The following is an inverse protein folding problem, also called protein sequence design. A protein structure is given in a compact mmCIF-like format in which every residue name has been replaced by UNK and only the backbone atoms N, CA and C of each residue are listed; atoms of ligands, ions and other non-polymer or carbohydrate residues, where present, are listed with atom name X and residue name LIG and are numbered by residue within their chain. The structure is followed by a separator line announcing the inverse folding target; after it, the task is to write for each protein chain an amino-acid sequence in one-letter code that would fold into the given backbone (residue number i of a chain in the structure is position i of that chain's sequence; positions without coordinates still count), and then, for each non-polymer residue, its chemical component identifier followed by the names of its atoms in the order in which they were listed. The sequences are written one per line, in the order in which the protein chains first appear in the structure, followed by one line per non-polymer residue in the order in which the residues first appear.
data_IF_854409606071
#
_entry.id   IF_854409606071
#
_cell.length_a   1.000
_cell.length_b   1.000
_cell.length_c   1.000
_cell.angle_alpha   90.00
_cell.angle_beta   90.00
_cell.angle_gamma   90.00
#
_symmetry.space_group_name_H-M   'P 1'
#
loop_
_entity.id
_entity.type
_entity.pdbx_description
1 polymer ?
#
# COMPACT_ATOMS: atom_id res chain seq x y z
N UNK A 1 -22.31 8.53 -1.20
CA UNK A 1 -21.23 7.91 -1.73
C UNK A 1 -20.26 8.69 -2.59
N UNK A 2 -19.31 10.13 -2.10
CA UNK A 2 -19.15 10.60 -3.06
C UNK A 2 -17.68 10.48 -3.62
N UNK A 3 -16.81 10.23 -2.97
CA UNK A 3 -15.25 9.69 -2.83
C UNK A 3 -14.79 8.25 -3.42
N UNK A 4 -15.82 7.28 -3.46
CA UNK A 4 -15.44 5.78 -4.03
C UNK A 4 -15.01 5.77 -5.46
N UNK A 5 -15.41 6.84 -6.41
CA UNK A 5 -14.68 6.94 -7.49
C UNK A 5 -13.28 7.18 -8.16
N UNK A 6 -13.10 8.43 -7.03
CA UNK A 6 -12.01 9.40 -6.78
C UNK A 6 -10.75 7.73 -6.66
N UNK A 7 -9.94 8.04 -7.62
CA UNK A 7 -8.46 7.06 -7.76
C UNK A 7 -7.36 7.49 -6.81
N UNK A 8 -6.94 6.72 -6.25
CA UNK A 8 -5.63 7.15 -5.10
C UNK A 8 -4.54 6.70 -5.18
N UNK A 9 -3.53 7.03 -5.37
CA UNK A 9 -2.17 6.72 -5.49
C UNK A 9 -1.64 6.94 -3.93
N UNK A 10 -0.78 5.46 -3.49
CA UNK A 10 -0.25 5.56 -2.22
C UNK A 10 1.27 5.34 -2.61
N UNK A 11 2.42 6.11 -2.10
CA UNK A 11 3.52 5.97 -1.93
C UNK A 11 4.12 5.73 -0.92
N UNK A 12 4.66 4.76 -0.72
CA UNK A 12 5.14 4.59 0.78
C UNK A 12 6.76 3.93 0.61
N UNK A 13 7.28 3.07 1.66
CA UNK A 13 8.29 2.25 2.01
C UNK A 13 8.34 1.44 2.82
N UNK A 14 9.28 1.10 4.01
CA UNK A 14 9.31 -0.42 5.05
C UNK A 14 8.52 0.20 6.23
N UNK A 15 7.42 1.33 6.01
CA UNK A 15 7.09 1.84 7.28
C UNK A 15 5.86 0.76 7.66
N UNK A 16 5.22 -0.62 8.06
CA UNK A 16 3.93 -1.32 8.12
C UNK A 16 3.04 -0.42 8.97
N UNK A 17 3.38 0.05 9.98
CA UNK A 17 2.17 0.95 10.81
C UNK A 17 2.05 1.67 10.44
N UNK A 18 2.30 2.74 9.25
CA UNK A 18 1.83 3.66 8.48
C UNK A 18 0.91 3.55 7.82
N UNK A 19 1.16 2.35 6.90
CA UNK A 19 0.52 1.58 6.45
C UNK A 19 -1.05 1.23 6.35
N UNK A 20 -0.86 0.45 7.59
CA UNK A 20 -1.50 0.17 8.22
C UNK A 20 -2.80 0.73 8.73
N UNK A 21 -2.81 2.49 9.43
CA UNK A 21 -3.37 3.13 9.65
C UNK A 21 -3.63 3.82 8.02
N UNK A 22 -3.23 4.41 7.30
CA UNK A 22 -4.02 4.47 6.10
C UNK A 22 -4.60 3.64 5.50
N UNK A 23 -4.59 2.23 5.38
CA UNK A 23 -5.66 1.43 4.74
C UNK A 23 -6.42 1.54 6.05
N UNK A 24 -7.11 1.79 7.22
CA UNK A 24 -8.45 1.66 8.13
C UNK A 24 -8.90 3.04 8.18
N UNK A 25 -8.00 4.08 7.62
CA UNK A 25 -8.74 5.76 6.77
C UNK A 25 -9.37 5.46 5.71
N UNK A 26 -8.90 4.84 4.10
CA UNK A 26 -8.90 4.56 3.20
C UNK A 26 -10.41 3.23 3.44
N UNK A 27 -10.43 2.55 4.17
CA UNK A 27 -11.52 1.87 4.49
C UNK A 27 -13.05 2.67 4.49
N UNK A 28 -12.62 3.81 5.37
CA UNK A 28 -14.41 4.79 5.82
C UNK A 28 -15.13 5.31 4.04
N UNK A 29 -13.97 5.42 3.00
CA UNK A 29 -14.54 5.81 1.85
C UNK A 29 -14.33 4.68 0.97
N UNK A 30 -13.91 3.79 1.42
CA UNK A 30 -13.72 2.29 0.23
C UNK A 30 -13.40 2.87 -1.01
N UNK A 31 -12.35 2.84 -2.05
CA UNK A 31 -11.92 3.58 -3.08
C UNK A 31 -11.96 2.36 -3.50
N UNK A 32 -12.77 2.68 -5.33
CA UNK A 32 -12.66 1.69 -6.13
C UNK A 32 -11.34 1.00 -7.31
N UNK A 33 -10.36 1.97 -6.57
CA UNK A 33 -9.25 2.38 -7.16
C UNK A 33 -7.97 2.37 -6.53
N UNK A 34 -7.00 1.65 -5.96
CA UNK A 34 -5.82 2.22 -5.25
C UNK A 34 -4.71 1.60 -5.98
N UNK A 35 -3.60 3.00 -6.21
CA UNK A 35 -2.29 2.63 -6.76
C UNK A 35 -1.80 2.37 -5.89
N UNK A 36 -0.64 1.72 -6.08
CA UNK A 36 0.47 1.56 -4.51
C UNK A 36 1.81 1.20 -5.28
N UNK A 37 2.72 2.66 -4.78
CA UNK A 37 4.35 2.40 -5.59
C UNK A 37 4.84 2.24 -3.96
N UNK A 38 5.51 1.32 -4.12
CA UNK A 38 6.33 0.77 -3.06
C UNK A 38 7.66 1.07 -3.29
N UNK A 39 8.60 1.86 -2.20
CA UNK A 39 9.86 1.84 -2.62
C UNK A 39 10.92 0.19 -2.25
N UNK A 40 11.64 -0.33 -2.92
CA UNK A 40 12.95 -1.42 -2.18
C UNK A 40 13.35 -1.31 -1.00
N UNK A 41 13.63 -2.54 -0.77
CA UNK A 41 14.37 -2.47 0.41
C UNK A 41 16.15 -2.56 0.12
N UNK A 42 17.20 -1.62 1.16
CA UNK A 42 18.15 -1.18 0.77
C UNK A 42 18.96 -1.79 0.79
N UNK A 43 18.94 -3.31 0.88
CA UNK A 43 20.18 -4.28 1.22
C UNK A 43 20.32 -5.04 2.53
N UNK A 44 19.52 -4.69 3.23
CA UNK A 44 18.89 -5.76 4.76
C UNK A 44 17.89 -6.40 4.80
N UNK A 45 18.46 -6.98 5.85
CA UNK A 45 17.22 -8.09 6.59
C UNK A 45 16.25 -7.75 6.73
N UNK A 46 16.23 -6.96 7.44
CA UNK A 46 15.50 -5.82 8.62
C UNK A 46 14.59 -5.35 7.58
N UNK A 47 14.67 -4.67 6.50
CA UNK A 47 14.19 -3.72 5.61
C UNK A 47 13.33 -4.62 4.67
N UNK A 48 13.74 -6.00 3.85
CA UNK A 48 13.07 -6.86 3.33
C UNK A 48 11.75 -7.09 4.07
N UNK A 49 12.30 -7.59 5.62
CA UNK A 49 10.79 -8.07 5.98
C UNK A 49 10.18 -7.24 6.43
N UNK A 50 10.48 -5.44 6.98
CA UNK A 50 9.79 -4.29 6.95
C UNK A 50 9.06 -3.94 5.82
N UNK A 51 9.20 -4.41 4.55
CA UNK A 51 8.67 -4.15 3.24
C UNK A 51 7.63 -5.39 2.95
N UNK A 52 8.22 -7.00 3.57
CA UNK A 52 6.64 -7.79 3.38
C UNK A 52 6.00 -7.57 4.64
N UNK A 53 5.91 -6.48 5.82
CA UNK A 53 5.29 -6.41 6.30
C UNK A 53 4.17 -5.10 6.05
N UNK A 54 4.85 -4.59 5.24
CA UNK A 54 3.85 -3.42 4.49
C UNK A 54 2.89 -3.97 3.29
N UNK A 55 3.46 -4.97 2.64
CA UNK A 55 2.75 -5.63 1.48
C UNK A 55 1.77 -6.87 1.92
N UNK A 56 1.81 -7.49 3.55
CA UNK A 56 0.51 -8.39 4.08
C UNK A 56 -0.56 -7.04 4.72
N UNK A 57 0.12 -5.73 4.93
CA UNK A 57 -1.18 -4.82 5.41
C UNK A 57 -1.97 -4.59 4.28
N UNK A 58 -1.36 -3.91 3.01
CA UNK A 58 -1.78 -4.17 1.52
C UNK A 58 -3.02 -4.94 1.76
N UNK A 59 -2.62 -6.30 2.10
CA UNK A 59 -3.64 -7.62 1.09
C UNK A 59 -4.74 -7.20 2.47
N UNK A 60 -5.01 -7.17 3.33
CA UNK A 60 -5.69 -6.87 4.48
C UNK A 60 -7.16 -5.70 3.63
N UNK A 61 -7.18 -5.35 2.91
CA UNK A 61 -8.04 -4.04 1.89
C UNK A 61 -9.17 -5.16 1.79
N UNK A 62 -10.63 -5.10 2.43
CA UNK A 62 -11.34 -6.42 2.98
C UNK A 62 -12.45 -5.65 1.99
N UNK A 63 -12.51 -4.46 1.00
CA UNK A 63 -13.71 -3.96 0.65
C UNK A 63 -13.34 -4.12 -1.35
N UNK A 64 -14.28 -3.76 -2.14
CA UNK A 64 -14.80 -4.30 -3.28
C UNK A 64 -13.34 -3.06 -3.80
N UNK A 65 -12.17 -3.30 -4.23
CA UNK A 65 -11.64 -2.51 -4.73
C UNK A 65 -10.10 -3.24 -5.63
N UNK A 66 -9.90 -2.49 -6.92
CA UNK A 66 -9.43 -2.71 -8.25
C UNK A 66 -8.04 -2.28 -7.45
N UNK A 67 -6.94 -3.14 -6.97
CA UNK A 67 -5.64 -2.34 -6.62
C UNK A 67 -4.58 -3.18 -7.77
N UNK A 68 -3.65 -1.91 -7.93
CA UNK A 68 -2.89 -2.27 -9.35
C UNK A 68 -1.48 -1.97 -8.34
N UNK A 69 -0.94 -3.09 -8.65
CA UNK A 69 0.32 -2.96 -7.68
C UNK A 69 1.12 -2.64 -8.92
N UNK A 70 2.49 -2.09 -8.86
CA UNK A 70 3.39 -1.99 -9.60
C UNK A 70 5.07 -2.25 -8.32
N UNK A 71 5.50 -3.43 -8.34
CA UNK A 71 7.02 -3.22 -7.76
C UNK A 71 7.99 -2.62 -8.36
N UNK A 72 8.02 -0.94 -8.22
CA UNK A 72 9.01 -0.56 -8.47
C UNK A 72 10.21 -1.19 -7.49
N UNK A 73 10.81 -2.22 -7.73
CA UNK A 73 12.31 -2.01 -7.26
C UNK A 73 13.16 -1.46 -8.69
N UNK A 74 13.21 -0.51 -7.94
CA UNK A 74 14.07 0.63 -8.47
C UNK A 74 16.10 -0.19 -8.04
N UNK A 75 16.04 -0.81 -8.49
CA UNK A 75 17.44 -1.10 -8.20
C UNK A 75 18.46 0.32 -8.63
N UNK A 76 18.99 1.54 -7.93
CA UNK A 76 19.82 2.20 -8.27
C UNK A 76 20.83 1.41 -8.02
#
# INVERSE_FOLDING_TARGET
MKYQNIPILVLGYNRPEHIKKLILSLKKIRPKKIYICLDGPKNNLTDKNKNDSVKKEIQKIDWKCKIKKKNLILKI
#
